data_IF_730328820734
#
_entry.id   IF_730328820734
#
_cell.length_a   1.000
_cell.length_b   1.000
_cell.length_c   1.000
_cell.angle_alpha   90.00
_cell.angle_beta   90.00
_cell.angle_gamma   90.00
#
_symmetry.space_group_name_H-M   'P 1'
#
loop_
_entity.id
_entity.type
_entity.pdbx_description
1 polymer ?
#
# COMPACT_ATOMS: atom_id res chain seq x y z
N UNK A 1 -34.14 16.70 24.27
CA UNK A 1 -33.54 16.32 23.24
C UNK A 1 -32.92 15.13 23.51
N UNK A 2 -33.03 14.28 22.47
CA UNK A 2 -32.95 12.72 22.39
C UNK A 2 -31.63 12.49 22.38
N UNK A 3 -31.01 10.73 23.17
CA UNK A 3 -29.85 10.70 23.60
C UNK A 3 -29.30 10.31 22.04
N UNK A 4 -29.48 10.22 20.68
CA UNK A 4 -29.47 10.31 19.53
C UNK A 4 -28.86 11.25 18.86
N UNK A 5 -29.06 12.69 19.33
CA UNK A 5 -29.02 13.93 18.49
C UNK A 5 -27.55 14.08 19.20
N UNK A 6 -27.51 13.97 20.56
CA UNK A 6 -25.84 14.10 21.04
C UNK A 6 -24.84 13.31 20.46
N UNK A 7 -24.98 12.05 20.15
CA UNK A 7 -24.13 11.40 19.36
C UNK A 7 -23.75 11.43 18.24
N UNK A 8 -24.89 12.31 17.82
CA UNK A 8 -24.33 12.96 16.47
C UNK A 8 -23.58 13.99 15.97
N UNK A 9 -24.11 15.42 17.02
CA UNK A 9 -23.36 16.42 17.17
C UNK A 9 -21.88 16.22 17.76
N UNK A 10 -21.54 14.78 18.55
CA UNK A 10 -20.28 14.48 18.98
C UNK A 10 -19.14 14.30 17.81
N UNK A 11 -19.71 13.13 17.13
CA UNK A 11 -19.16 12.63 15.56
C UNK A 11 -18.87 14.10 14.76
N UNK A 12 -19.98 14.80 14.88
CA UNK A 12 -19.83 15.62 13.45
C UNK A 12 -18.75 16.64 14.39
N UNK A 13 -18.67 17.59 15.54
CA UNK A 13 -17.86 18.13 16.04
C UNK A 13 -16.45 17.47 16.15
N UNK A 14 -16.04 15.54 16.09
CA UNK A 14 -14.41 14.95 15.55
C UNK A 14 -14.54 15.12 14.22
N UNK A 15 -15.40 15.16 13.34
CA UNK A 15 -15.28 15.30 12.03
C UNK A 15 -15.01 16.77 11.39
N UNK A 16 -15.27 18.12 11.85
CA UNK A 16 -15.30 19.35 12.05
C UNK A 16 -14.19 19.75 12.80
N UNK A 17 -12.85 19.08 13.06
CA UNK A 17 -12.24 18.86 13.62
C UNK A 17 -11.04 20.14 12.83
N UNK A 18 -10.68 21.33 12.61
CA UNK A 18 -10.02 21.91 11.86
C UNK A 18 -8.85 20.93 10.75
N UNK A 19 -8.29 20.46 12.11
CA UNK A 19 -6.70 19.45 11.17
C UNK A 19 -7.62 18.28 10.49
N UNK A 20 -8.66 17.61 10.90
CA UNK A 20 -8.99 17.24 10.22
C UNK A 20 -9.99 17.37 9.06
N UNK A 21 -10.49 18.45 8.96
CA UNK A 21 -10.78 19.34 7.60
C UNK A 21 -9.56 19.61 6.89
N UNK A 22 -8.20 20.03 7.52
CA UNK A 22 -7.14 20.30 6.32
C UNK A 22 -6.66 19.05 6.09
N UNK A 23 -6.64 17.90 6.74
CA UNK A 23 -6.32 16.47 5.83
C UNK A 23 -7.66 16.31 4.22
N UNK A 24 -8.87 16.57 4.74
CA UNK A 24 -10.03 16.36 3.43
C UNK A 24 -9.47 17.34 2.52
N UNK A 25 -9.53 19.08 3.08
CA UNK A 25 -9.08 20.41 2.01
C UNK A 25 -7.91 19.38 1.55
N UNK A 26 -6.71 19.07 1.82
CA UNK A 26 -5.37 18.90 0.97
C UNK A 26 -5.42 17.87 0.30
N UNK A 27 -6.41 16.55 0.60
CA UNK A 27 -6.74 15.80 -0.21
C UNK A 27 -7.58 16.26 -1.67
N UNK A 28 -8.78 16.42 -1.46
CA UNK A 28 -9.45 17.08 -2.26
C UNK A 28 -8.27 18.18 -3.19
N UNK A 29 -7.61 19.52 -3.01
CA UNK A 29 -6.95 19.99 -3.58
C UNK A 29 -5.65 19.25 -4.42
N UNK A 30 -5.29 17.91 -4.09
CA UNK A 30 -4.29 17.38 -4.57
C UNK A 30 -5.10 16.34 -5.53
N UNK A 31 -6.26 15.82 -5.36
CA UNK A 31 -7.44 15.20 -6.66
C UNK A 31 -7.30 16.48 -8.01
N UNK A 32 -7.83 17.39 -7.04
CA UNK A 32 -7.92 18.70 -8.35
C UNK A 32 -6.56 19.27 -9.05
N UNK A 33 -5.38 19.17 -8.06
CA UNK A 33 -4.07 19.06 -8.88
C UNK A 33 -3.89 18.12 -10.07
N UNK A 34 -3.67 16.79 -9.58
CA UNK A 34 -3.43 15.69 -10.06
C UNK A 34 -4.25 15.64 -11.60
N UNK A 35 -5.40 15.67 -11.47
CA UNK A 35 -6.48 15.87 -12.91
C UNK A 35 -5.95 16.86 -13.53
N UNK A 36 -6.05 18.25 -13.41
CA UNK A 36 -4.89 19.04 -13.84
C UNK A 36 -4.06 18.65 -14.35
N UNK A 37 -3.07 18.38 -14.07
CA UNK A 37 -2.00 18.27 -14.30
C UNK A 37 -1.60 17.26 -15.43
N UNK A 38 -2.86 16.03 -15.01
CA UNK A 38 -2.26 15.04 -15.55
C UNK A 38 -2.49 14.91 -17.22
N UNK A 39 -1.82 14.38 -18.30
CA UNK A 39 -1.34 14.37 -19.34
C UNK A 39 -2.95 13.76 -19.97
N UNK A 40 -4.06 14.47 -21.11
CA UNK A 40 -5.45 14.42 -21.49
C UNK A 40 -6.43 14.02 -20.20
N UNK A 41 -5.62 14.86 -18.79
CA UNK A 41 -6.57 14.82 -17.95
C UNK A 41 -7.46 13.58 -17.47
N UNK A 42 -6.77 12.81 -17.63
CA UNK A 42 -7.24 11.33 -17.61
C UNK A 42 -6.69 10.54 -16.08
N UNK A 43 -6.69 11.63 -15.03
CA UNK A 43 -6.42 11.11 -14.17
C UNK A 43 -7.45 10.01 -13.05
N UNK A 44 -8.68 10.63 -13.13
CA UNK A 44 -10.24 9.93 -12.87
C UNK A 44 -10.55 8.95 -13.23
N UNK A 45 -9.94 8.71 -14.57
CA UNK A 45 -10.66 7.46 -15.38
C UNK A 45 -10.45 6.37 -14.54
N UNK A 46 -11.24 5.20 -15.38
CA UNK A 46 -10.91 3.58 -14.60
C UNK A 46 -10.26 3.02 -14.38
N UNK A 47 -9.39 3.01 -15.37
CA UNK A 47 -8.08 2.56 -15.78
C UNK A 47 -7.16 2.98 -14.41
N UNK A 48 -6.92 4.39 -14.58
CA UNK A 48 -5.59 5.00 -13.83
C UNK A 48 -6.25 5.08 -12.21
N UNK A 49 -7.65 4.87 -11.84
CA UNK A 49 -8.22 4.70 -10.51
C UNK A 49 -7.30 3.05 -10.07
N UNK A 50 -7.78 2.03 -11.27
CA UNK A 50 -7.54 0.82 -11.08
C UNK A 50 -5.94 0.14 -10.78
N UNK A 51 -4.99 1.43 -11.58
CA UNK A 51 -3.53 0.99 -11.45
C UNK A 51 -3.20 1.13 -10.21
N UNK A 52 -3.93 2.74 -9.84
CA UNK A 52 -3.75 3.57 -8.18
C UNK A 52 -3.96 2.76 -7.15
N UNK A 53 -5.27 1.78 -7.31
CA UNK A 53 -5.73 0.89 -6.43
C UNK A 53 -4.56 -0.29 -6.54
N UNK A 54 -4.03 -0.95 -7.48
CA UNK A 54 -3.00 -2.30 -7.38
C UNK A 54 -1.47 -1.64 -6.84
N UNK A 55 -1.16 -0.94 -7.32
CA UNK A 55 0.53 -0.35 -6.42
C UNK A 55 0.09 0.45 -4.99
N UNK A 56 -0.92 0.86 -5.00
CA UNK A 56 -1.46 1.33 -3.42
C UNK A 56 -1.36 0.08 -2.60
N UNK A 57 -1.88 -1.21 -2.93
CA UNK A 57 -2.03 -2.64 -2.54
C UNK A 57 -0.78 -3.04 -2.32
N UNK A 58 -0.16 -2.45 -3.12
CA UNK A 58 1.53 -3.23 -2.98
C UNK A 58 2.37 -3.15 -1.71
N UNK A 59 2.38 -1.42 -1.51
CA UNK A 59 3.15 -1.24 -0.87
C UNK A 59 2.06 -1.54 0.72
N UNK A 60 0.70 -1.25 0.49
CA UNK A 60 0.24 -1.23 2.15
C UNK A 60 0.23 -2.82 2.24
N UNK A 61 0.40 -3.84 2.12
CA UNK A 61 1.03 -5.09 2.24
C UNK A 61 2.29 -5.24 2.83
N UNK A 62 2.96 -4.60 2.41
CA UNK A 62 4.33 -4.19 2.83
C UNK A 62 5.05 -3.52 4.21
N UNK A 63 4.14 -2.79 3.95
CA UNK A 63 3.78 -1.60 5.30
C UNK A 63 3.43 -2.09 6.46
N UNK A 64 2.25 -2.86 6.49
CA UNK A 64 1.50 -3.75 7.44
C UNK A 64 3.07 -4.50 8.36
N UNK A 65 3.59 -5.43 7.67
CA UNK A 65 4.67 -6.26 7.60
C UNK A 65 5.41 -5.47 8.11
N UNK A 66 6.38 -4.36 7.95
CA UNK A 66 7.15 -3.80 8.23
C UNK A 66 7.02 -2.94 9.56
N UNK A 67 5.90 -2.35 9.43
CA UNK A 67 4.91 -1.63 10.57
C UNK A 67 5.43 -2.70 12.19
N UNK A 68 4.70 -3.79 11.73
CA UNK A 68 5.11 -4.68 12.55
C UNK A 68 6.55 -4.53 13.36
N UNK A 69 7.79 -5.14 12.51
CA UNK A 69 8.61 -4.79 12.88
C UNK A 69 9.21 -3.48 13.71
N UNK A 70 9.27 -2.28 13.39
CA UNK A 70 9.09 -1.51 13.26
C UNK A 70 8.43 -1.06 15.21
N UNK A 71 7.38 -1.61 15.19
CA UNK A 71 6.88 -1.95 16.63
C UNK A 71 7.70 -2.61 17.98
N UNK A 72 8.24 -3.90 17.41
CA UNK A 72 9.19 -4.31 18.09
C UNK A 72 10.89 -3.22 18.55
N UNK A 73 11.08 -2.36 17.55
CA UNK A 73 12.11 -1.67 17.83
C UNK A 73 12.83 -2.00 16.45
N UNK A 74 12.67 -2.98 15.98
CA UNK A 74 13.52 -3.63 14.21
C UNK A 74 13.54 -3.18 13.25
N UNK A 75 14.26 -2.18 12.69
CA UNK A 75 14.27 -1.52 11.19
C UNK A 75 14.73 -2.21 10.02
N UNK A 76 13.98 -3.16 9.92
CA UNK A 76 14.74 -4.41 8.68
C UNK A 76 14.38 -3.35 7.33
N UNK A 77 15.36 -3.09 6.86
CA UNK A 77 15.87 -2.30 5.42
C UNK A 77 15.39 -3.85 4.54
N UNK A 78 16.02 -4.71 4.79
CA UNK A 78 16.10 -6.17 3.53
C UNK A 78 14.54 -6.32 2.68
N UNK A 79 13.10 -6.03 3.28
CA UNK A 79 12.28 -6.09 2.99
C UNK A 79 12.01 -4.94 1.82
N UNK A 80 12.83 -4.66 1.55
CA UNK A 80 13.07 -3.55 0.22
C UNK A 80 13.91 -4.66 -1.36
N UNK A 81 14.86 -5.24 -0.51
CA UNK A 81 16.15 -6.26 -1.34
C UNK A 81 15.24 -7.64 -1.57
N UNK A 82 14.11 -8.32 -0.72
CA UNK A 82 13.58 -9.20 -0.88
C UNK A 82 12.52 -8.76 -1.83
N UNK A 83 12.38 -7.91 -1.64
CA UNK A 83 10.95 -7.13 -2.88
C UNK A 83 11.42 -7.24 -4.36
N UNK A 84 12.37 -6.33 -4.37
CA UNK A 84 13.31 -6.61 -5.83
C UNK A 84 13.71 -7.85 -6.30
N UNK A 85 14.39 -8.69 -5.61
CA UNK A 85 14.27 -10.20 -5.90
C UNK A 85 13.06 -10.90 -6.48
N UNK A 86 12.12 -10.78 -5.55
CA UNK A 86 10.60 -11.46 -5.96
C UNK A 86 10.19 -11.37 -7.32
N UNK A 87 10.66 -9.47 -7.67
CA UNK A 87 10.22 -9.29 -8.94
C UNK A 87 10.83 -9.63 -10.29
N UNK A 88 11.94 -9.90 -9.90
CA UNK A 88 12.94 -10.36 -10.98
C UNK A 88 12.45 -11.55 -10.84
N UNK A 89 12.37 -12.55 -9.66
CA UNK A 89 12.52 -13.84 -10.14
C UNK A 89 11.39 -14.34 -10.94
N UNK A 90 10.41 -13.25 -10.20
CA UNK A 90 8.46 -13.27 -11.14
C UNK A 90 8.74 -12.95 -12.44
N UNK A 91 9.37 -12.04 -12.73
CA UNK A 91 9.42 -11.58 -14.49
C UNK A 91 10.57 -12.71 -14.96
N UNK A 92 11.58 -13.22 -14.23
CA UNK A 92 12.86 -14.12 -15.36
C UNK A 92 11.90 -15.22 -15.68
N UNK A 93 11.07 -15.90 -14.49
CA UNK A 93 10.42 -17.34 -14.84
C UNK A 93 9.17 -16.61 -15.93
N UNK A 94 8.52 -15.93 -15.84
CA UNK A 94 7.56 -15.20 -16.48
C UNK A 94 7.84 -15.45 -17.86
N UNK A 95 9.25 -15.10 -17.85
CA UNK A 95 9.56 -14.68 -19.36
C UNK A 95 10.16 -15.86 -20.12
N UNK A 96 9.80 -17.17 -19.71
CA UNK A 96 10.13 -18.49 -20.00
C UNK A 96 8.83 -19.29 -19.86
N UNK A 97 8.16 -18.38 -20.42
CA UNK A 97 6.37 -18.86 -20.99
C UNK A 97 6.14 -20.05 -19.49
N UNK A 98 6.38 -19.81 -18.84
CA UNK A 98 5.74 -20.75 -17.59
C UNK A 98 4.33 -20.25 -17.37
N UNK A 99 3.57 -21.38 -16.82
CA UNK A 99 2.46 -21.06 -16.05
C UNK A 99 2.14 -19.68 -15.10
N UNK A 100 1.58 -18.58 -15.19
CA UNK A 100 1.52 -17.72 -13.90
C UNK A 100 1.16 -18.41 -12.38
N UNK A 101 0.83 -19.15 -12.30
CA UNK A 101 0.33 -19.83 -11.18
C UNK A 101 1.38 -20.09 -11.20
N UNK A 102 2.13 -21.30 -11.62
CA UNK A 102 3.37 -21.84 -11.08
C UNK A 102 4.53 -20.99 -10.95
N UNK A 103 4.21 -19.90 -11.30
CA UNK A 103 5.10 -18.67 -11.16
C UNK A 103 5.38 -18.11 -10.04
N UNK A 104 4.29 -17.48 -9.77
CA UNK A 104 3.51 -17.22 -8.26
C UNK A 104 3.92 -17.37 -7.11
N UNK A 105 3.69 -19.19 -7.20
CA UNK A 105 4.16 -20.38 -6.66
C UNK A 105 5.31 -20.25 -5.57
N UNK A 106 6.37 -20.50 -7.29
CA UNK A 106 8.00 -20.54 -6.99
C UNK A 106 8.36 -19.24 -6.32
N UNK A 107 7.78 -17.91 -6.85
CA UNK A 107 8.79 -16.78 -6.19
C UNK A 107 7.97 -16.40 -5.03
N UNK A 108 7.01 -17.06 -4.39
CA UNK A 108 6.54 -17.23 -2.73
C UNK A 108 7.43 -17.75 -2.40
N UNK A 109 7.88 -18.89 -2.14
CA UNK A 109 8.66 -20.01 -1.59
C UNK A 109 9.99 -19.44 -1.47
N UNK A 110 10.51 -18.87 -2.60
CA UNK A 110 11.73 -18.21 -2.68
C UNK A 110 11.71 -17.14 -1.70
N UNK A 111 11.15 -16.08 -1.80
CA UNK A 111 10.72 -14.74 -1.08
C UNK A 111 10.73 -15.43 0.36
N UNK A 112 9.56 -16.28 1.05
CA UNK A 112 9.54 -16.81 2.39
C UNK A 112 10.39 -17.37 2.59
N UNK A 113 11.50 -17.89 2.07
CA UNK A 113 12.68 -18.81 2.43
C UNK A 113 13.84 -17.18 2.68
N UNK A 114 14.08 -16.79 1.42
CA UNK A 114 14.83 -15.16 1.98
C UNK A 114 14.67 -14.32 3.60
N UNK A 115 13.15 -14.41 3.47
CA UNK A 115 12.29 -13.69 4.79
C UNK A 115 12.54 -14.69 5.66
N UNK A 116 12.77 -15.74 5.76
CA UNK A 116 12.96 -16.54 7.15
C UNK A 116 14.53 -16.69 7.56
N UNK A 117 15.34 -16.26 6.44
CA UNK A 117 16.72 -16.10 6.82
C UNK A 117 17.21 -14.85 7.43
N UNK A 118 16.77 -14.13 6.71
CA UNK A 118 16.33 -12.42 7.07
C UNK A 118 16.18 -12.22 9.04
N UNK A 119 14.75 -13.08 9.12
CA UNK A 119 14.37 -13.17 10.78
C UNK A 119 14.89 -13.84 11.66
N UNK A 120 15.97 -15.18 10.76
CA UNK A 120 16.70 -15.94 12.12
C UNK A 120 18.25 -14.81 11.92
N UNK A 121 18.29 -14.36 11.33
CA UNK A 121 19.74 -13.53 11.26
C UNK A 121 20.02 -11.99 12.25
N UNK A 122 18.26 -11.74 12.42
CA UNK A 122 17.92 -10.18 13.38
C UNK A 122 17.57 -10.78 14.39
N UNK A 123 17.06 -11.95 14.62
CA UNK A 123 16.61 -12.60 15.60
C UNK A 123 17.75 -13.11 16.94
#
# INVERSE_FOLDING_TARGET
MNKLEKKNSKFLEYFFNISSLGTIGMFLVLIILLTFFTAERNFLRLDNIRNLLFFGSEFTIIVIGAGMLMIVGEFDLSVGSVLAFCSFVFVRLFAMDLNPFLVTIITLICGGVIGMINGLITT
#
